data_IF_060011372206
#
_entry.id   IF_060011372206
#
_cell.length_a   1.000
_cell.length_b   1.000
_cell.length_c   1.000
_cell.angle_alpha   90.00
_cell.angle_beta   90.00
_cell.angle_gamma   90.00
#
_symmetry.space_group_name_H-M   'P 1'
#
loop_
_entity.id
_entity.type
_entity.pdbx_description
1 polymer ?
#
# COMPACT_ATOMS: atom_id res chain seq x y z
N UNK A 1 -4.70 -17.72 4.52
CA UNK A 1 -3.42 -17.35 4.54
C UNK A 1 -2.50 -16.42 5.40
N UNK A 2 -3.54 -15.21 5.76
CA UNK A 2 -2.58 -14.05 6.81
C UNK A 2 -3.20 -14.80 8.31
N UNK A 3 -4.04 -14.83 8.89
CA UNK A 3 -4.43 -15.70 10.04
C UNK A 3 -3.64 -17.01 10.50
N UNK A 4 -3.07 -17.67 9.46
CA UNK A 4 -2.29 -18.96 9.50
C UNK A 4 -0.91 -18.85 9.59
N UNK A 5 -0.51 -17.77 8.50
CA UNK A 5 1.09 -17.38 8.91
C UNK A 5 1.71 -17.32 9.63
N UNK A 6 2.96 -17.69 9.34
CA UNK A 6 3.80 -17.07 10.70
C UNK A 6 5.15 -16.99 10.20
N UNK A 7 5.89 -15.57 10.71
CA UNK A 7 6.81 -15.42 10.20
C UNK A 7 8.18 -16.41 10.86
N UNK A 8 9.24 -16.78 10.36
CA UNK A 8 10.04 -17.53 10.25
C UNK A 8 11.01 -17.16 11.98
N UNK A 9 10.83 -15.26 11.21
CA UNK A 9 12.08 -14.80 12.21
C UNK A 9 11.12 -14.15 13.17
N UNK A 10 10.28 -14.45 13.12
CA UNK A 10 9.41 -12.99 14.15
C UNK A 10 9.02 -11.57 13.49
N UNK A 11 9.68 -11.80 12.08
CA UNK A 11 9.93 -10.11 11.49
C UNK A 11 9.08 -9.97 10.33
N UNK A 12 9.09 -8.66 10.06
CA UNK A 12 8.71 -8.30 8.40
C UNK A 12 9.82 -8.87 7.64
N UNK A 13 9.12 -8.70 6.40
CA UNK A 13 9.77 -9.27 5.65
C UNK A 13 10.56 -10.63 4.91
N UNK A 14 11.34 -10.94 4.23
CA UNK A 14 11.09 -12.00 3.65
C UNK A 14 12.97 -12.69 3.06
N UNK A 15 12.70 -14.28 2.81
CA UNK A 15 14.05 -14.76 3.14
C UNK A 15 15.18 -14.38 2.03
N UNK A 16 13.90 -13.99 1.06
CA UNK A 16 14.98 -13.57 -0.80
C UNK A 16 14.34 -12.55 -0.86
N UNK A 17 14.84 -11.11 -2.09
CA UNK A 17 14.25 -10.31 -2.78
C UNK A 17 12.89 -11.00 -3.54
N UNK A 18 11.56 -10.29 -3.16
CA UNK A 18 10.32 -10.46 -3.95
C UNK A 18 10.89 -9.27 -5.15
N UNK A 19 9.44 -8.92 -6.03
CA UNK A 19 9.66 -8.33 -6.99
C UNK A 19 8.42 -7.53 -6.82
N UNK A 20 7.32 -6.70 -6.99
CA UNK A 20 6.27 -6.24 -7.84
C UNK A 20 6.47 -5.64 -9.43
N UNK A 21 5.85 -6.67 -10.82
CA UNK A 21 6.36 -6.51 -11.23
C UNK A 21 7.85 -6.77 -11.65
N UNK A 22 8.56 -5.67 -12.39
CA UNK A 22 9.89 -5.85 -12.34
C UNK A 22 10.59 -5.09 -11.66
N UNK A 23 10.45 -4.22 -10.38
CA UNK A 23 10.35 -3.73 -9.22
C UNK A 23 10.83 -4.65 -7.89
N UNK A 24 12.14 -4.35 -7.64
CA UNK A 24 12.60 -5.26 -6.23
C UNK A 24 11.69 -4.48 -5.02
N UNK A 25 11.52 -5.35 -4.15
CA UNK A 25 11.23 -4.99 -3.28
C UNK A 25 12.15 -4.95 -2.14
N UNK A 26 12.47 -4.15 -1.10
CA UNK A 26 13.14 -3.96 0.07
C UNK A 26 12.97 -4.84 1.48
N UNK A 27 13.25 -6.34 1.14
CA UNK A 27 12.05 -6.85 1.84
C UNK A 27 13.02 -7.65 3.44
N UNK A 28 14.22 -7.18 3.08
CA UNK A 28 15.46 -7.17 4.61
C UNK A 28 14.91 -7.53 5.70
N UNK A 29 14.85 -8.76 6.62
CA UNK A 29 13.82 -8.52 8.25
C UNK A 29 14.35 -7.57 9.17
N UNK A 30 13.13 -6.95 9.06
CA UNK A 30 13.15 -5.53 10.11
C UNK A 30 12.00 -6.13 11.63
N UNK A 31 12.18 -6.09 12.34
CA UNK A 31 11.09 -6.23 13.45
C UNK A 31 9.95 -5.52 13.82
N UNK A 32 10.31 -4.10 13.63
CA UNK A 32 9.80 -2.89 13.48
C UNK A 32 8.63 -2.71 11.85
N UNK A 33 6.84 -2.94 12.18
CA UNK A 33 6.46 -2.57 11.11
C UNK A 33 6.36 -0.65 10.24
N UNK A 34 6.30 -0.46 11.26
CA UNK A 34 6.64 1.11 10.91
C UNK A 34 8.36 1.72 9.84
N UNK A 35 9.38 0.91 10.29
CA UNK A 35 10.88 0.74 9.46
C UNK A 35 10.91 0.66 8.57
N UNK A 36 9.84 -0.84 8.43
CA UNK A 36 9.89 -1.93 7.06
C UNK A 36 8.86 -1.15 6.32
N UNK A 37 7.95 -0.51 6.49
CA UNK A 37 6.97 -0.01 5.69
C UNK A 37 7.66 1.56 5.20
N UNK A 38 8.40 2.25 6.12
CA UNK A 38 9.08 3.30 5.54
C UNK A 38 10.05 2.71 4.37
N UNK A 39 11.19 2.42 4.76
CA UNK A 39 12.13 1.75 3.70
C UNK A 39 11.45 1.14 2.22
N UNK A 40 10.42 0.66 2.47
CA UNK A 40 9.88 -0.10 1.35
C UNK A 40 8.90 1.58 0.25
N UNK A 41 8.04 2.14 1.42
CA UNK A 41 7.80 3.68 0.47
C UNK A 41 8.85 4.35 -0.19
N UNK A 42 10.18 4.79 0.91
CA UNK A 42 11.44 5.53 0.03
C UNK A 42 11.79 4.30 -1.04
N UNK A 43 12.11 3.10 -0.94
CA UNK A 43 12.34 2.43 -2.41
C UNK A 43 11.73 3.26 -3.62
N UNK A 44 9.92 2.82 -3.30
CA UNK A 44 9.48 3.04 -4.41
C UNK A 44 8.85 4.64 -4.99
N UNK A 45 9.33 5.67 -4.01
CA UNK A 45 10.04 7.12 -4.37
C UNK A 45 11.04 7.31 -5.01
N UNK A 46 12.35 6.51 -4.89
CA UNK A 46 13.15 7.09 -5.44
C UNK A 46 12.94 6.25 -7.03
N UNK A 47 12.85 4.97 -7.01
CA UNK A 47 12.48 4.51 -8.31
C UNK A 47 11.40 5.20 -9.46
N UNK A 48 10.39 5.88 -8.47
CA UNK A 48 9.39 7.01 -9.34
C UNK A 48 9.99 7.91 -10.08
N UNK A 49 11.54 8.37 -9.13
CA UNK A 49 11.59 9.58 -9.75
C UNK A 49 13.20 9.13 -10.95
N UNK A 50 13.31 7.99 -10.38
CA UNK A 50 14.07 7.29 -11.40
C UNK A 50 14.03 7.29 -12.81
N UNK A 51 12.69 7.01 -13.10
CA UNK A 51 11.43 6.22 -14.27
C UNK A 51 11.01 7.75 -14.37
N UNK A 52 10.49 8.54 -13.90
CA UNK A 52 9.73 9.40 -13.97
C UNK A 52 10.34 11.00 -14.22
N UNK A 53 11.14 10.98 -13.77
CA UNK A 53 12.21 12.02 -13.80
C UNK A 53 11.91 13.00 -12.48
N UNK A 54 12.57 13.98 -11.91
CA UNK A 54 12.39 14.41 -10.26
C UNK A 54 11.08 15.05 -9.77
N UNK A 55 10.67 15.28 -9.04
CA UNK A 55 9.72 16.39 -8.78
C UNK A 55 9.33 16.25 -7.04
N UNK A 56 9.94 18.05 -6.81
CA UNK A 56 10.04 18.64 -5.32
C UNK A 56 9.05 18.61 -4.97
N UNK A 57 8.04 18.63 -4.90
CA UNK A 57 6.61 18.80 -4.34
C UNK A 57 6.28 17.86 -3.82
N UNK A 58 6.36 16.22 -4.55
CA UNK A 58 6.15 14.89 -4.38
C UNK A 58 7.55 14.63 -3.44
N UNK A 59 8.45 14.62 -3.55
CA UNK A 59 9.60 14.39 -2.46
C UNK A 59 9.79 15.01 -1.25
N UNK A 60 9.25 16.32 -1.49
CA UNK A 60 9.00 16.84 0.10
C UNK A 60 7.70 16.32 0.49
N UNK A 61 6.44 15.92 0.24
CA UNK A 61 5.81 15.25 0.71
C UNK A 61 5.57 14.03 1.04
N UNK A 62 6.91 13.51 0.34
CA UNK A 62 7.10 11.65 0.55
C UNK A 62 7.98 11.78 1.77
N UNK A 63 8.92 12.42 1.45
CA UNK A 63 10.21 12.64 3.06
C UNK A 63 9.54 12.63 4.17
N UNK A 64 8.52 13.89 3.93
CA UNK A 64 7.24 14.44 5.08
C UNK A 64 6.44 13.34 5.47
N UNK A 65 5.76 12.49 4.72
CA UNK A 65 4.91 11.39 5.21
C UNK A 65 5.89 10.05 5.85
N UNK A 66 6.94 9.93 5.11
CA UNK A 66 8.06 8.61 5.87
C UNK A 66 8.59 9.13 7.24
N UNK A 67 8.95 10.59 7.42
CA UNK A 67 9.66 10.68 8.87
C UNK A 67 8.55 11.30 9.67
N UNK A 68 7.37 11.27 9.96
CA UNK A 68 6.52 11.96 10.70
C UNK A 68 4.94 11.26 10.72
N UNK A 69 4.51 10.87 9.56
CA UNK A 69 3.16 10.13 9.74
C UNK A 69 3.43 8.76 9.81
N UNK A 70 4.37 8.51 8.95
CA UNK A 70 4.30 6.37 9.16
C UNK A 70 4.98 5.76 10.86
N UNK A 71 5.42 6.96 11.32
CA UNK A 71 6.28 6.37 12.54
C UNK A 71 4.33 6.51 13.43
N UNK A 72 3.89 7.89 13.18
CA UNK A 72 2.35 7.99 13.51
C UNK A 72 1.10 7.01 13.50
N UNK A 73 1.05 6.97 12.28
CA UNK A 73 -0.03 5.52 11.96
C UNK A 73 0.35 3.96 12.11
N UNK A 74 1.64 3.94 12.03
CA UNK A 74 2.35 2.31 11.93
C UNK A 74 3.06 1.77 12.89
N UNK A 75 3.42 2.91 13.92
CA UNK A 75 4.45 2.59 15.24
C UNK A 75 3.65 2.14 16.08
N UNK A 76 2.39 2.02 16.48
CA UNK A 76 2.00 1.58 17.89
C UNK A 76 0.45 0.52 17.68
N UNK A 77 0.34 0.11 16.23
CA UNK A 77 -0.79 -0.36 15.92
C UNK A 77 -0.75 -1.73 16.87
N UNK A 78 -2.40 -2.32 16.92
CA UNK A 78 -2.65 -3.01 17.80
C UNK A 78 -3.46 -4.60 17.10
N UNK A 79 -3.64 -5.19 17.65
CA UNK A 79 -5.00 -6.25 17.49
C UNK A 79 -4.96 -7.09 18.50
N UNK A 80 -6.57 -7.08 19.09
CA UNK A 80 -6.73 -7.66 20.27
C UNK A 80 -6.19 -7.25 21.51
N UNK A 81 -5.47 -6.33 20.91
CA UNK A 81 -4.40 -5.56 22.48
C UNK A 81 -3.63 -5.87 22.74
N UNK A 82 -3.14 -6.70 21.41
CA UNK A 82 -1.26 -6.90 21.29
C UNK A 82 -1.03 -6.35 20.04
N UNK A 83 0.60 -6.01 20.17
CA UNK A 83 1.22 -5.48 19.00
C UNK A 83 0.64 -6.31 17.68
N UNK A 84 1.01 -5.86 16.32
CA UNK A 84 0.44 -6.39 15.33
C UNK A 84 1.53 -7.50 14.79
N UNK A 85 1.32 -8.48 14.23
CA UNK A 85 2.55 -9.42 13.52
C UNK A 85 2.73 -9.34 12.64
N UNK A 86 3.87 -10.35 12.24
CA UNK A 86 3.70 -10.17 10.24
C UNK A 86 3.14 -11.32 9.95
N UNK A 87 2.28 -11.14 8.95
CA UNK A 87 1.16 -11.86 8.18
C UNK A 87 1.95 -12.25 6.84
N UNK A 88 1.70 -13.10 6.30
CA UNK A 88 2.42 -13.71 4.70
C UNK A 88 1.38 -12.81 4.12
N UNK A 89 1.85 -11.95 3.39
CA UNK A 89 0.88 -11.33 1.96
C UNK A 89 1.26 -11.96 0.60
N UNK A 90 0.02 -11.46 -0.22
CA UNK A 90 0.22 -11.89 -1.69
C UNK A 90 1.16 -10.76 -1.94
N UNK A 91 1.01 -9.69 -1.61
CA UNK A 91 2.04 -8.80 -2.09
C UNK A 91 1.64 -7.24 -4.04
N UNK A 92 0.84 -8.69 -4.07
CA UNK A 92 0.42 -7.83 -5.55
C UNK A 92 -0.77 -8.30 -6.07
N UNK A 93 -2.20 -7.81 -4.89
CA UNK A 93 -3.31 -9.52 -5.48
C UNK A 93 -4.91 -8.35 -5.29
N UNK A 94 -4.45 -8.01 -6.98
CA UNK A 94 -5.45 -7.26 -7.73
C UNK A 94 -6.40 -8.10 -8.76
N UNK A 95 -6.96 -7.27 -9.73
CA UNK A 95 -7.57 -8.24 -10.54
C UNK A 95 -7.18 -8.68 -11.40
N UNK A 96 -6.24 -9.07 -12.12
CA UNK A 96 -5.62 -9.92 -12.87
C UNK A 96 -5.06 -11.14 -12.33
N UNK A 97 -4.92 -11.17 -10.76
CA UNK A 97 -3.93 -12.22 -10.07
C UNK A 97 -4.78 -13.02 -9.20
N UNK A 98 -6.18 -12.94 -9.97
CA UNK A 98 -6.93 -13.66 -9.09
C UNK A 98 -7.92 -15.17 -10.30
N UNK A 99 -7.96 -15.73 -9.77
CA UNK A 99 -9.09 -16.26 -10.43
C UNK A 99 -9.73 -17.60 -10.23
N UNK A 100 -10.87 -17.89 -10.30
CA UNK A 100 -11.45 -19.13 -9.91
C UNK A 100 -11.35 -20.66 -10.86
N UNK A 101 -10.56 -21.48 -9.76
CA UNK A 101 -10.13 -22.81 -10.09
C UNK A 101 -11.52 -23.58 -11.23
N UNK A 102 -11.93 -23.95 -12.38
CA UNK A 102 -12.36 -24.67 -12.96
C UNK A 102 -13.51 -25.93 -12.60
N UNK A 103 -12.50 -26.80 -11.76
CA UNK A 103 -13.11 -27.99 -11.34
C UNK A 103 -13.65 -27.96 -9.66
N UNK A 104 -12.97 -26.91 -8.89
CA UNK A 104 -13.56 -26.90 -7.46
C UNK A 104 -14.17 -25.96 -7.42
N UNK A 105 -14.09 -24.55 -7.95
CA UNK A 105 -14.65 -23.29 -7.53
C UNK A 105 -14.29 -22.84 -6.86
N UNK A 106 -12.90 -23.10 -6.18
CA UNK A 106 -12.13 -22.67 -5.61
C UNK A 106 -11.05 -21.08 -6.16
N UNK A 107 -10.94 -20.08 -5.05
CA UNK A 107 -10.37 -19.34 -5.24
C UNK A 107 -8.55 -19.51 -5.89
N UNK A 108 -8.09 -18.71 -6.73
CA UNK A 108 -6.58 -19.23 -7.04
C UNK A 108 -6.03 -17.83 -7.37
N UNK A 109 -4.70 -17.80 -6.57
CA UNK A 109 -3.63 -16.30 -7.23
C UNK A 109 -2.73 -16.64 -7.97
N UNK A 110 -2.31 -15.96 -8.15
CA UNK A 110 -1.31 -15.83 -9.53
C UNK A 110 -0.10 -14.59 -9.17
N UNK A 111 1.11 -14.50 -9.34
CA UNK A 111 2.35 -13.88 -9.70
C UNK A 111 2.42 -13.19 -8.29
N UNK A 112 2.80 -13.70 -7.51
CA UNK A 112 2.60 -13.16 -6.55
C UNK A 112 4.47 -12.27 -5.92
N UNK A 113 4.22 -11.77 -5.46
CA UNK A 113 5.56 -10.77 -4.78
C UNK A 113 5.28 -10.36 -3.14
N UNK A 114 5.57 -12.08 -2.78
CA UNK A 114 5.20 -12.18 -0.99
C UNK A 114 6.41 -11.44 0.05
N UNK A 115 5.82 -10.97 0.41
CA UNK A 115 6.70 -10.85 1.83
C UNK A 115 5.80 -10.81 3.67
N UNK A 116 6.33 -10.99 4.65
CA UNK A 116 5.62 -10.71 5.81
C UNK A 116 5.50 -9.37 6.17
N UNK A 117 4.06 -8.77 6.02
CA UNK A 117 3.87 -7.61 6.54
C UNK A 117 2.86 -7.54 7.47
N UNK A 118 2.14 -6.21 7.81
CA UNK A 118 1.24 -5.88 8.17
C UNK A 118 -0.55 -6.53 7.19
N UNK A 119 -0.99 -7.25 8.11
CA UNK A 119 -2.22 -7.90 6.65
C UNK A 119 -3.13 -7.14 6.44
N UNK A 120 -3.13 -5.37 6.78
CA UNK A 120 -4.08 -4.56 6.59
C UNK A 120 -3.34 -4.09 4.68
N UNK A 121 -2.19 -4.42 4.54
CA UNK A 121 -1.34 -3.50 3.86
C UNK A 121 -1.91 -4.52 2.34
N UNK A 122 -2.34 -6.04 2.37
CA UNK A 122 -2.59 -6.90 1.39
C UNK A 122 -4.12 -6.52 0.61
N UNK A 123 -4.46 -5.43 1.43
CA UNK A 123 -6.38 -5.12 0.74
C UNK A 123 -6.01 -3.75 0.37
N UNK A 124 -4.96 -2.82 0.52
CA UNK A 124 -4.31 -1.94 0.59
C UNK A 124 -4.56 -1.35 -1.26
N UNK A 125 -4.66 -2.78 -2.30
CA UNK A 125 -4.24 -2.45 -3.61
C UNK A 125 -5.56 -2.68 -3.81
N UNK A 126 -6.83 -2.85 -3.39
CA UNK A 126 -8.09 -2.62 -3.61
C UNK A 126 -8.89 -0.99 -3.60
N UNK A 127 -7.96 -0.16 -2.99
CA UNK A 127 -7.68 0.98 -3.17
C UNK A 127 -7.31 2.05 -4.48
N UNK A 128 -6.67 1.29 -5.40
CA UNK A 128 -6.17 1.96 -6.29
C UNK A 128 -7.00 1.81 -7.49
N UNK A 129 -7.11 3.04 -8.63
CA UNK A 129 -7.85 2.71 -9.71
C UNK A 129 -7.91 1.45 -10.97
N UNK A 130 -6.89 0.57 -10.50
CA UNK A 130 -6.61 -0.19 -11.69
C UNK A 130 -6.93 -1.64 -10.61
N UNK A 131 -7.75 -1.61 -9.47
CA UNK A 131 -8.21 -2.57 -8.97
C UNK A 131 -10.00 -2.73 -8.67
N UNK A 132 -10.60 -3.04 -10.14
CA UNK A 132 -11.84 -2.32 -10.15
C UNK A 132 -13.07 -3.54 -9.56
N UNK A 133 -12.35 -4.71 -9.80
CA UNK A 133 -13.08 -5.70 -9.38
C UNK A 133 -13.25 -6.73 -8.39
N UNK A 134 -12.21 -6.24 -7.75
CA UNK A 134 -12.28 -6.09 -6.03
C UNK A 134 -11.87 -5.10 -5.35
N UNK A 135 -11.85 -3.88 -5.79
CA UNK A 135 -12.46 -2.55 -5.35
C UNK A 135 -13.68 -2.20 -4.86
N UNK A 136 -14.70 -3.28 -4.89
CA UNK A 136 -16.17 -3.01 -4.06
C UNK A 136 -16.00 -3.27 -2.32
N UNK A 137 -16.76 -3.03 -1.49
CA UNK A 137 -16.75 -2.62 -0.36
C UNK A 137 -17.08 -3.86 0.04
N UNK A 138 -17.54 -5.03 -0.31
CA UNK A 138 -18.22 -6.15 -0.64
C UNK A 138 -17.28 -6.94 -0.08
N UNK A 139 -15.77 -6.86 -0.82
CA UNK A 139 -14.52 -7.68 -0.41
C UNK A 139 -14.36 -7.49 0.46
N UNK A 140 -13.75 -6.19 0.96
CA UNK A 140 -13.01 -5.64 1.87
C UNK A 140 -13.96 -6.32 3.36
N UNK A 141 -15.17 -5.69 3.36
CA UNK A 141 -15.96 -6.20 4.14
C UNK A 141 -16.34 -8.10 4.53
N UNK A 142 -15.98 -8.74 3.71
CA UNK A 142 -15.80 -9.87 3.79
C UNK A 142 -14.37 -10.37 4.74
N UNK A 143 -13.65 -9.29 4.02
CA UNK A 143 -11.94 -9.72 4.38
C UNK A 143 -12.00 -9.24 5.96
N UNK A 144 -12.47 -8.26 6.39
CA UNK A 144 -12.69 -7.52 7.68
C UNK A 144 -13.62 -8.21 8.61
N UNK A 145 -14.37 -9.19 8.43
CA UNK A 145 -15.53 -9.85 9.01
C UNK A 145 -14.00 -11.52 9.72
N UNK A 146 -13.19 -11.77 8.98
CA UNK A 146 -12.83 -12.88 9.67
C UNK A 146 -10.91 -12.02 9.78
N UNK A 147 -10.54 -10.94 9.70
CA UNK A 147 -9.61 -10.48 10.10
C UNK A 147 -9.53 -8.98 10.19
N UNK A 148 -10.57 -8.49 11.44
CA UNK A 148 -11.10 -7.41 11.80
C UNK A 148 -9.73 -5.76 11.98
N UNK A 149 -9.94 -4.81 12.09
CA UNK A 149 -8.89 -3.84 11.93
C UNK A 149 -8.46 -3.54 12.70
N UNK A 150 -7.11 -3.28 12.64
CA UNK A 150 -6.25 -3.08 13.87
C UNK A 150 -6.36 -1.73 14.45
N UNK A 151 -6.34 -1.16 15.96
CA UNK A 151 -6.47 -0.50 16.69
C UNK A 151 -5.41 0.33 15.97
N UNK A 152 -5.52 1.72 16.27
CA UNK A 152 -6.94 2.17 16.22
C UNK A 152 -7.80 2.70 14.77
N UNK A 153 -8.99 2.33 14.98
CA UNK A 153 -9.57 1.48 14.07
C UNK A 153 -10.30 2.13 13.46
N UNK A 154 -9.98 3.78 13.65
CA UNK A 154 -10.34 5.21 13.03
C UNK A 154 -9.99 5.43 12.11
N UNK A 155 -8.77 5.22 11.85
CA UNK A 155 -7.46 5.31 11.41
C UNK A 155 -6.97 4.35 9.77
N UNK A 156 -8.11 3.45 9.88
CA UNK A 156 -8.04 2.39 9.16
C UNK A 156 -7.63 2.60 7.48
N UNK A 157 -9.19 3.70 7.52
CA UNK A 157 -8.70 4.30 5.89
C UNK A 157 -7.57 5.13 5.84
N UNK A 158 -6.69 5.39 6.23
CA UNK A 158 -5.93 6.69 6.50
C UNK A 158 -4.85 5.77 6.34
N UNK A 159 -4.66 4.49 6.79
CA UNK A 159 -3.59 3.72 6.59
C UNK A 159 -3.66 2.76 4.92
N UNK A 160 -4.95 2.57 4.68
CA UNK A 160 -5.00 2.25 3.42
C UNK A 160 -5.01 3.15 2.41
N UNK A 161 -4.97 4.35 2.66
CA UNK A 161 -4.62 5.40 1.87
C UNK A 161 -3.18 5.32 1.96
N UNK A 162 -2.17 5.60 2.61
CA UNK A 162 -1.06 5.21 2.94
C UNK A 162 -0.16 4.41 2.39
N UNK A 163 -0.50 3.02 2.16
CA UNK A 163 -0.07 1.64 2.30
C UNK A 163 -0.18 1.84 0.50
N UNK A 164 -1.57 2.30 -0.45
CA UNK A 164 -2.11 2.78 -1.09
C UNK A 164 -0.60 3.61 -2.23
N UNK A 165 0.14 4.30 -1.29
CA UNK A 165 1.40 5.54 -1.94
C UNK A 165 2.17 4.45 -2.84
N UNK A 166 2.20 3.11 -2.20
CA UNK A 166 3.69 2.00 -2.83
C UNK A 166 2.64 1.48 -3.82
N UNK A 167 1.17 1.38 -3.99
CA UNK A 167 1.03 1.00 -5.53
C UNK A 167 1.01 1.99 -6.13
N UNK A 168 0.86 3.22 -6.00
CA UNK A 168 0.45 4.09 -7.17
C UNK A 168 2.17 4.21 -7.32
N UNK A 169 2.95 4.71 -6.83
CA UNK A 169 4.17 5.02 -7.25
C UNK A 169 4.71 3.72 -7.56
N UNK A 170 4.51 2.33 -7.70
CA UNK A 170 5.08 1.35 -8.37
C UNK A 170 4.53 1.77 -9.96
N UNK A 171 3.61 1.54 -9.99
CA UNK A 171 2.68 1.42 -11.56
C UNK A 171 3.51 2.67 -11.82
N UNK A 172 3.21 4.21 -11.37
CA UNK A 172 4.39 5.17 -12.12
C UNK A 172 5.27 5.05 -12.34
N UNK A 173 6.30 4.26 -12.04
CA UNK A 173 7.69 3.94 -12.50
C UNK A 173 7.71 2.89 -13.31
N UNK A 174 6.79 1.98 -13.15
CA UNK A 174 6.45 0.62 -14.49
C UNK A 174 5.59 1.77 -15.95
N UNK A 175 5.14 2.72 -15.95
CA UNK A 175 4.30 3.42 -16.39
C UNK A 175 4.76 4.68 -16.36
N UNK A 176 5.96 5.20 -17.06
CA UNK A 176 5.55 7.00 -16.83
C UNK A 176 5.13 8.00 -17.49
N UNK A 177 4.40 8.86 -16.61
CA UNK A 177 3.34 9.63 -17.09
C UNK A 177 2.15 9.34 -16.89
N UNK A 178 2.03 8.34 -16.19
CA UNK A 178 0.54 7.90 -15.89
C UNK A 178 0.12 8.65 -15.14
N UNK A 179 -1.30 8.93 -14.36
CA UNK A 179 -2.11 9.37 -13.47
C UNK A 179 -1.83 8.76 -12.21
N UNK A 180 -1.83 7.83 -11.96
CA UNK A 180 -1.04 7.26 -10.54
C UNK A 180 -0.03 7.79 -10.02
N UNK A 181 0.91 8.56 -10.23
CA UNK A 181 2.22 9.09 -9.72
C UNK A 181 1.00 10.51 -9.15
N UNK A 182 0.21 11.07 -9.67
CA UNK A 182 -0.36 12.33 -9.35
C UNK A 182 -1.20 12.00 -8.19
N UNK A 183 -1.87 11.03 -8.54
CA UNK A 183 -2.94 9.97 -7.33
C UNK A 183 -2.38 9.83 -6.01
N UNK A 184 -0.39 9.38 -6.13
CA UNK A 184 0.17 9.38 -5.10
C UNK A 184 0.72 10.52 -4.20
N UNK A 185 0.82 11.57 -5.13
CA UNK A 185 1.15 12.88 -4.00
C UNK A 185 -0.16 13.28 -4.07
N UNK A 186 -1.54 12.99 -4.74
CA UNK A 186 -2.78 13.42 -3.47
C UNK A 186 -2.76 12.92 -2.25
N UNK A 187 -2.58 11.75 -2.20
CA UNK A 187 -2.95 11.02 -1.50
C UNK A 187 -1.44 11.45 -0.18
N UNK A 188 -0.51 11.51 -0.64
CA UNK A 188 0.21 12.37 0.45
C UNK A 188 -0.22 13.97 1.01
N UNK A 189 -0.44 14.85 -0.05
CA UNK A 189 -1.50 16.02 0.60
C UNK A 189 -2.37 15.75 1.37
N UNK A 190 -3.47 14.74 1.34
CA UNK A 190 -4.33 14.76 2.17
C UNK A 190 -4.04 13.88 3.81
N UNK A 191 -2.96 12.86 3.88
CA UNK A 191 -1.82 12.82 5.17
C UNK A 191 -1.13 13.77 5.74
N UNK A 192 -0.65 14.55 4.96
CA UNK A 192 -0.06 15.75 5.42
C UNK A 192 -1.18 16.90 5.95
N UNK A 193 -1.90 17.17 5.50
CA UNK A 193 -2.89 17.97 5.81
C UNK A 193 -3.56 17.50 7.08
N UNK A 194 -4.29 16.48 7.21
CA UNK A 194 -4.65 15.42 8.22
C UNK A 194 -3.82 15.30 9.81
N UNK A 195 -2.70 14.73 9.57
CA UNK A 195 -1.54 14.83 10.26
C UNK A 195 -0.41 15.90 10.88
N UNK A 196 0.02 15.72 9.69
CA UNK A 196 1.38 17.05 10.23
C UNK A 196 1.18 17.69 9.13
N UNK A 197 0.77 19.06 8.95
CA UNK A 197 0.80 19.80 8.18
C UNK A 197 2.12 20.25 7.17
N UNK A 198 2.54 20.71 6.21
CA UNK A 198 3.79 20.96 5.92
C UNK A 198 3.60 22.20 5.05
N UNK A 199 4.31 23.09 4.66
CA UNK A 199 4.14 23.96 3.56
C UNK A 199 5.39 23.59 2.33
N UNK A 200 4.76 24.18 1.44
CA UNK A 200 5.37 23.70 -0.31
C UNK A 200 5.23 22.78 -0.97
N UNK A 201 3.71 21.64 -0.55
CA UNK A 201 2.83 21.00 -1.17
C UNK A 201 1.82 21.58 -1.41
N UNK A 202 1.07 20.72 -2.34
CA UNK A 202 -0.27 21.13 -2.51
C UNK A 202 -1.15 20.86 -2.53
N UNK A 203 -2.69 21.06 -2.10
CA UNK A 203 -4.06 20.63 -1.15
C UNK A 203 -4.35 18.98 -1.71
N UNK A 204 -5.16 18.36 -1.21
CA UNK A 204 -5.51 17.68 -1.11
C UNK A 204 -6.91 18.26 -2.16
N UNK A 205 -6.82 17.22 -3.63
CA UNK A 205 -7.88 17.29 -4.41
C UNK A 205 -8.67 15.69 -4.40
N UNK A 206 -10.34 16.33 -3.82
CA UNK A 206 -11.12 14.87 -3.86
C UNK A 206 -11.23 14.29 -5.28
N UNK A 207 -10.54 15.44 -6.35
CA UNK A 207 -11.23 14.60 -7.50
C UNK A 207 -10.12 13.73 -7.97
N UNK A 208 -8.98 13.88 -7.38
CA UNK A 208 -7.92 12.62 -7.15
C UNK A 208 -7.84 12.23 -6.55
N UNK A 209 -9.02 11.49 -5.41
CA UNK A 209 -8.83 10.27 -4.59
C UNK A 209 -9.83 9.32 -5.58
N UNK A 210 -9.53 8.22 -5.91
CA UNK A 210 -10.11 6.95 -6.44
C UNK A 210 -11.17 6.17 -5.27
N UNK A 211 -11.55 6.48 -3.97
CA UNK A 211 -12.51 6.63 -3.75
C UNK A 211 -13.65 7.20 -3.46
N UNK A 212 -13.11 8.87 -3.69
CA UNK A 212 -14.26 9.77 -3.59
C UNK A 212 -14.78 9.69 -5.34
N UNK A 213 -14.16 9.71 -6.20
CA UNK A 213 -14.47 10.19 -7.99
C UNK A 213 -14.12 8.93 -8.77
N UNK A 214 -14.58 9.17 -9.72
CA UNK A 214 -14.36 7.86 -10.91
C UNK A 214 -12.99 8.14 -11.58
N UNK A 215 -12.22 8.19 -11.50
CA UNK A 215 -10.98 8.18 -12.12
C UNK A 215 -10.78 7.17 -13.56
N UNK A 216 -10.80 7.35 -14.49
CA UNK A 216 -10.61 6.94 -15.73
C UNK A 216 -9.11 5.94 -15.52
N UNK A 217 -9.07 4.72 -15.87
CA UNK A 217 -7.67 4.18 -16.09
C UNK A 217 -6.95 4.64 -17.41
N UNK A 218 -5.75 4.76 -17.14
CA UNK A 218 -5.26 5.10 -18.51
C UNK A 218 -4.80 6.69 -18.52
N UNK A 219 -5.71 7.54 -18.17
CA UNK A 219 -5.29 9.00 -17.81
C UNK A 219 -3.85 9.35 -17.73
N UNK A 220 -3.18 10.36 -19.08
CA UNK A 220 -1.84 10.57 -18.88
C UNK A 220 -1.55 11.77 -18.18
N UNK A 221 -0.54 12.22 -17.86
CA UNK A 221 0.03 13.67 -17.00
C UNK A 221 1.40 14.31 -17.05
#
# INVERSE_FOLDING_TARGET
MHLKSKSPTEKFGFEVSTCDGPLPHPVEWEPDWATFYARLLRSRVEMDAAACGPWAELERAANHVISNIVPRLLGSLSWQGKPIEPALIHGDLWDTNVSTDGQTGAPTTFDAGSYYAHNEMEICIWRVIYAQKLGPEAYKDAYLKQYPRAEPTSEWDDRNRLYSLKCNLNWSATDPGIITRKIAYNGMCYLCEKYAPVEGIGKYDPMLDPTVSKIKPGIRT
#
